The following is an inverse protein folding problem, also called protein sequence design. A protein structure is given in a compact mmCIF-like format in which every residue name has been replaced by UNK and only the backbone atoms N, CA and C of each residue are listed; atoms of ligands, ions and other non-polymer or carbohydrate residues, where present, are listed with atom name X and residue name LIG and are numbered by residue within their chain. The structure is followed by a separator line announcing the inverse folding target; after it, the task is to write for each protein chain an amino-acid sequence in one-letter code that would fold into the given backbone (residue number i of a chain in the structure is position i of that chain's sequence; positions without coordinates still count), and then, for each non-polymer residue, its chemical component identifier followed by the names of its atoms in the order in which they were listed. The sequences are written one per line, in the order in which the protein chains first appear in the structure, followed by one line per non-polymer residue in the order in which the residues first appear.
data_IF_392477152850
#
_entry.id   IF_392477152850
#
_cell.length_a   1.000
_cell.length_b   1.000
_cell.length_c   1.000
_cell.angle_alpha   90.00
_cell.angle_beta   90.00
_cell.angle_gamma   90.00
#
_symmetry.space_group_name_H-M   'P 1'
#
loop_
_entity.id
_entity.type
_entity.pdbx_description
1 polymer ?
#
# COMPACT_ATOMS: atom_id res chain seq x y z
N UNK A 1 -21.43 3.16 10.15
CA UNK A 1 -21.13 2.18 11.55
C UNK A 1 -21.55 3.49 12.62
N UNK A 2 -22.36 3.21 13.79
CA UNK A 2 -22.28 4.15 14.82
C UNK A 2 -21.01 4.43 15.46
N UNK A 3 -20.48 5.15 15.82
CA UNK A 3 -19.19 5.89 16.39
C UNK A 3 -19.70 5.28 18.15
N UNK A 4 -18.40 4.78 18.70
CA UNK A 4 -18.67 4.43 19.85
C UNK A 4 -18.49 5.76 20.97
N UNK A 5 -19.32 6.00 21.64
CA UNK A 5 -19.05 6.93 23.02
C UNK A 5 -17.90 7.39 23.21
N UNK A 6 -16.49 5.68 23.72
CA UNK A 6 -15.79 6.68 23.75
C UNK A 6 -14.84 6.88 23.13
N UNK A 7 -14.83 6.45 21.80
CA UNK A 7 -14.07 7.26 20.86
C UNK A 7 -14.76 9.26 20.56
N UNK A 8 -15.94 9.46 20.62
CA UNK A 8 -16.30 10.32 20.59
C UNK A 8 -15.89 11.47 21.85
N UNK A 9 -15.40 10.91 22.76
CA UNK A 9 -15.45 11.31 24.14
C UNK A 9 -13.40 11.58 23.90
N UNK A 10 -12.74 10.65 23.54
CA UNK A 10 -11.67 10.63 22.79
C UNK A 10 -11.21 11.71 21.98
N UNK A 11 -12.10 11.47 21.19
CA UNK A 11 -11.55 13.25 19.86
C UNK A 11 -11.46 14.11 20.48
N UNK A 12 -12.96 14.03 21.89
CA UNK A 12 -13.10 15.62 22.30
C UNK A 12 -12.16 16.35 23.10
N UNK A 13 -11.72 15.14 23.86
CA UNK A 13 -10.14 15.30 24.90
C UNK A 13 -8.81 15.55 23.76
N UNK A 14 -8.62 15.00 22.82
CA UNK A 14 -7.94 15.74 22.02
C UNK A 14 -7.81 16.39 21.70
N UNK A 15 -8.67 16.97 20.90
CA UNK A 15 -9.02 18.33 20.35
C UNK A 15 -8.82 19.65 21.90
N UNK A 16 -9.41 19.06 22.72
CA UNK A 16 -8.91 20.33 23.92
C UNK A 16 -7.57 20.22 24.35
N UNK A 17 -6.63 19.32 23.94
CA UNK A 17 -5.22 19.53 24.37
C UNK A 17 -4.54 19.89 23.10
N UNK A 18 -4.91 19.83 21.37
CA UNK A 18 -4.78 20.32 20.52
C UNK A 18 -4.75 22.06 20.63
N UNK A 19 -6.00 22.33 21.29
CA UNK A 19 -6.51 23.48 21.18
C UNK A 19 -5.58 24.14 22.63
N UNK A 20 -5.31 23.35 23.19
CA UNK A 20 -4.27 24.35 24.19
C UNK A 20 -4.96 24.41 25.70
N UNK A 21 -6.22 23.80 25.70
CA UNK A 21 -6.91 23.85 26.75
C UNK A 21 -6.11 22.96 28.10
N UNK A 22 -5.71 21.93 27.70
CA UNK A 22 -4.60 21.54 28.56
C UNK A 22 -3.28 21.14 27.90
N UNK A 23 -2.23 21.77 28.62
CA UNK A 23 -0.89 21.86 27.99
C UNK A 23 0.44 20.56 28.62
N UNK A 24 0.98 20.48 27.56
CA UNK A 24 2.16 19.36 28.08
C UNK A 24 2.29 19.39 29.35
N UNK A 25 2.24 18.68 30.37
CA UNK A 25 2.48 18.30 31.14
C UNK A 25 1.52 18.67 32.16
N UNK A 26 0.36 19.22 31.67
CA UNK A 26 -0.92 19.05 32.27
C UNK A 26 -1.68 18.28 33.26
N UNK A 27 -2.42 17.69 34.10
CA UNK A 27 -3.16 16.95 34.37
C UNK A 27 -4.79 17.35 33.93
N UNK A 28 -5.40 16.52 33.34
CA UNK A 28 -6.49 15.95 32.74
C UNK A 28 -7.41 16.13 34.12
N UNK A 29 -8.70 16.34 33.81
CA UNK A 29 -9.64 15.86 34.50
C UNK A 29 -9.73 14.67 35.30
N UNK A 30 -10.16 14.68 36.58
CA UNK A 30 -10.28 13.32 37.26
C UNK A 30 -11.42 12.21 36.47
N UNK A 31 -10.59 11.14 36.02
CA UNK A 31 -12.29 9.50 35.14
C UNK A 31 -13.53 10.18 36.05
N UNK A 32 -13.21 10.29 37.25
CA UNK A 32 -15.06 10.53 37.81
C UNK A 32 -15.44 12.21 37.41
N UNK A 33 -14.62 13.27 37.46
CA UNK A 33 -15.44 14.66 36.81
C UNK A 33 -15.72 14.44 35.02
N UNK A 34 -14.73 13.58 34.66
CA UNK A 34 -15.00 13.24 33.38
C UNK A 34 -16.72 12.24 33.25
N UNK A 35 -16.61 11.49 33.72
CA UNK A 35 -17.88 10.65 34.09
C UNK A 35 -19.39 11.58 34.41
N UNK A 36 -18.94 12.53 35.23
CA UNK A 36 -20.41 13.69 35.43
C UNK A 36 -20.37 14.07 33.79
N UNK A 37 -19.04 14.91 33.91
CA UNK A 37 -19.03 15.83 32.08
C UNK A 37 -19.54 15.83 31.32
N UNK A 38 -19.31 13.91 30.41
CA UNK A 38 -20.15 13.75 29.51
C UNK A 38 -21.08 12.25 29.94
N UNK A 39 -21.50 12.38 31.04
CA UNK A 39 -22.53 11.26 31.40
C UNK A 39 -22.43 10.30 30.91
N UNK A 40 -21.53 9.46 31.27
CA UNK A 40 -21.10 8.20 30.68
C UNK A 40 -20.74 7.13 31.79
N UNK A 41 -20.54 5.84 32.03
CA UNK A 41 -19.90 5.39 32.44
C UNK A 41 -18.13 5.04 32.61
N UNK A 42 -17.89 4.91 33.80
CA UNK A 42 -16.57 4.87 34.11
C UNK A 42 -15.49 4.23 33.32
N UNK A 43 -16.24 2.71 32.92
CA UNK A 43 -15.56 1.97 32.04
C UNK A 43 -15.49 2.78 30.38
N UNK A 44 -16.31 3.50 30.04
CA UNK A 44 -15.82 4.36 28.48
C UNK A 44 -15.17 5.43 29.21
N UNK A 45 -15.01 5.82 29.65
CA UNK A 45 -14.02 6.98 29.95
C UNK A 45 -12.43 6.40 30.15
N UNK A 46 -12.21 5.60 30.88
CA UNK A 46 -11.26 4.47 30.98
C UNK A 46 -10.66 3.98 29.19
N UNK A 47 -11.68 3.55 28.44
CA UNK A 47 -11.39 3.23 27.10
C UNK A 47 -10.85 4.35 26.40
N UNK A 48 -11.99 5.57 26.57
CA UNK A 48 -11.22 6.85 25.75
C UNK A 48 -9.80 7.12 26.35
N UNK A 49 -9.68 7.38 27.52
CA UNK A 49 -8.15 7.72 28.21
C UNK A 49 -7.22 6.07 27.70
N UNK A 50 -7.24 4.98 27.77
CA UNK A 50 -6.53 4.02 27.42
C UNK A 50 -6.16 4.24 25.75
N UNK A 51 -7.62 4.86 24.63
CA UNK A 51 -6.90 5.05 23.40
C UNK A 51 -5.92 6.45 23.43
N UNK A 52 -6.32 7.55 24.14
CA UNK A 52 -5.28 8.70 23.99
C UNK A 52 -4.10 8.35 24.44
N UNK A 53 -4.04 6.74 25.53
CA UNK A 53 -2.40 6.62 25.77
C UNK A 53 -1.46 5.60 24.81
N UNK A 54 -2.25 5.33 24.20
CA UNK A 54 -2.39 4.58 23.36
C UNK A 54 -1.40 5.06 21.80
N UNK A 55 -2.58 6.41 21.46
CA UNK A 55 -1.73 8.08 21.06
C UNK A 55 -0.19 8.03 21.31
N UNK A 56 0.07 8.08 22.34
CA UNK A 56 1.26 8.77 23.06
C UNK A 56 0.21 10.34 23.27
N UNK A 57 -1.11 10.90 23.40
CA UNK A 57 -1.52 12.02 24.13
C UNK A 57 -1.35 11.88 25.73
N UNK A 58 -1.45 11.02 26.40
CA UNK A 58 -1.73 10.87 27.73
C UNK A 58 -0.39 10.00 28.29
N UNK A 59 -0.37 10.04 29.08
CA UNK A 59 0.20 9.19 30.35
C UNK A 59 -0.44 8.99 31.66
N UNK A 60 -0.51 7.79 32.38
CA UNK A 60 -1.03 7.79 33.68
C UNK A 60 -0.09 7.63 34.83
N UNK A 61 0.46 8.05 35.66
CA UNK A 61 0.76 8.17 36.44
C UNK A 61 0.12 7.73 38.03
N UNK A 62 0.53 6.20 38.32
CA UNK A 62 0.25 5.65 39.54
C UNK A 62 -0.14 5.99 41.00
N UNK A 63 -1.33 6.35 41.35
CA UNK A 63 -1.67 7.22 42.39
C UNK A 63 -1.53 9.23 42.29
N UNK A 64 -1.40 9.77 41.09
CA UNK A 64 -1.48 10.79 40.45
C UNK A 64 -2.33 11.00 39.81
N UNK A 65 -2.50 10.59 38.53
CA UNK A 65 -3.33 10.83 37.40
C UNK A 65 -3.14 10.68 36.53
N UNK A 66 -3.79 10.85 34.95
CA UNK A 66 -3.60 11.09 34.14
C UNK A 66 -3.33 12.57 33.66
N UNK A 67 -2.22 12.54 32.84
CA UNK A 67 -1.59 13.77 32.39
C UNK A 67 -1.15 14.14 31.20
N UNK A 68 -1.39 15.39 30.32
CA UNK A 68 -0.69 15.04 29.45
C UNK A 68 0.87 14.81 28.73
N UNK A 69 1.15 13.70 28.05
CA UNK A 69 2.37 13.72 27.58
C UNK A 69 3.12 14.89 27.94
N UNK A 70 4.26 15.29 28.58
CA UNK A 70 5.27 16.48 28.26
C UNK A 70 6.16 16.42 27.59
N UNK A 71 5.90 15.66 26.45
CA UNK A 71 6.86 15.67 25.28
C UNK A 71 5.94 15.88 24.25
N UNK A 72 4.83 16.26 24.21
CA UNK A 72 3.29 16.73 23.55
C UNK A 72 3.72 17.99 22.83
N UNK A 73 4.61 18.80 23.86
CA UNK A 73 5.02 20.25 23.14
C UNK A 73 5.64 20.57 22.22
N UNK A 74 6.74 19.31 22.17
CA UNK A 74 7.31 18.80 21.08
C UNK A 74 6.82 17.95 19.67
N UNK A 75 5.22 18.55 19.35
CA UNK A 75 4.61 18.73 18.53
C UNK A 75 4.73 19.72 18.27
N UNK A 76 5.78 20.65 18.05
CA UNK A 76 5.88 21.65 17.29
C UNK A 76 5.15 22.03 16.41
N UNK A 77 4.32 22.93 16.08
CA UNK A 77 3.92 22.82 14.63
C UNK A 77 4.98 23.18 14.23
N UNK A 78 5.31 21.97 13.23
CA UNK A 78 6.25 22.15 12.34
C UNK A 78 6.46 23.51 11.53
N UNK A 79 6.76 24.61 11.28
CA UNK A 79 6.70 25.76 10.70
C UNK A 79 6.23 25.33 9.17
N UNK A 80 5.31 25.82 8.67
CA UNK A 80 4.46 24.96 7.38
C UNK A 80 5.49 25.02 6.44
N UNK A 81 6.13 24.05 6.23
CA UNK A 81 7.13 24.16 5.18
C UNK A 81 6.70 24.13 3.97
N UNK A 82 4.84 23.85 3.78
CA UNK A 82 4.42 23.76 2.16
C UNK A 82 4.97 23.06 1.23
N UNK A 83 5.78 21.90 1.87
CA UNK A 83 6.29 20.30 1.45
C UNK A 83 5.43 19.25 1.81
N UNK A 84 5.23 17.93 1.09
CA UNK A 84 4.90 16.91 0.75
C UNK A 84 5.91 15.73 0.01
N UNK A 85 6.37 15.43 1.26
CA UNK A 85 7.20 14.06 0.58
C UNK A 85 6.58 12.89 -0.22
N UNK A 86 6.99 12.63 -0.94
CA UNK A 86 6.66 11.38 -2.34
C UNK A 86 7.74 10.33 -1.90
N UNK A 87 7.72 9.25 -1.67
CA UNK A 87 8.90 8.58 -1.77
C UNK A 87 7.81 7.06 -2.28
N UNK A 88 8.55 6.52 -3.36
CA UNK A 88 7.84 6.09 -4.46
C UNK A 88 8.99 4.61 -4.10
N UNK A 89 8.66 3.31 -4.57
CA UNK A 89 9.52 2.29 -4.71
C UNK A 89 10.68 2.71 -6.38
N UNK A 90 9.69 2.92 -6.83
CA UNK A 90 10.90 3.15 -8.75
C UNK A 90 9.86 4.13 -9.24
N UNK A 91 11.03 5.06 -9.97
CA UNK A 91 10.24 6.22 -10.90
C UNK A 91 10.45 5.67 -12.50
N UNK A 92 9.81 5.22 -12.79
CA UNK A 92 9.95 4.15 -14.11
C UNK A 92 8.86 4.73 -15.02
N UNK A 93 8.86 4.22 -16.59
CA UNK A 93 7.37 4.93 -17.54
C UNK A 93 6.89 3.58 -17.27
N UNK A 94 6.64 3.02 -16.33
CA UNK A 94 5.26 1.97 -16.19
C UNK A 94 4.03 2.99 -15.68
N UNK A 95 3.59 2.57 -14.42
CA UNK A 95 2.68 3.26 -13.83
C UNK A 95 2.91 4.59 -12.91
N UNK A 96 4.06 4.62 -12.50
CA UNK A 96 4.17 5.69 -11.70
C UNK A 96 4.38 7.37 -12.17
N UNK A 97 4.30 7.41 -13.14
CA UNK A 97 3.85 9.36 -13.86
C UNK A 97 2.56 8.98 -13.93
N UNK A 98 1.28 8.07 -14.14
CA UNK A 98 0.46 8.87 -14.09
C UNK A 98 -0.49 8.61 -12.62
N UNK A 99 0.50 7.87 -12.07
CA UNK A 99 0.15 8.16 -10.16
C UNK A 99 0.69 9.13 -9.28
N UNK A 100 2.13 9.76 -10.11
CA UNK A 100 2.52 11.21 -9.62
C UNK A 100 1.85 12.12 -9.98
N UNK A 101 1.15 12.42 -11.61
CA UNK A 101 0.12 13.08 -11.82
C UNK A 101 -0.84 12.91 -11.13
N UNK A 102 -1.65 12.53 -10.71
CA UNK A 102 -2.75 12.62 -9.77
C UNK A 102 -2.36 12.93 -8.09
N UNK A 103 -1.01 12.96 -7.99
CA UNK A 103 -0.54 13.32 -6.58
C UNK A 103 -0.40 14.73 -7.06
N UNK A 104 0.62 15.06 -7.72
CA UNK A 104 0.81 16.60 -8.10
C UNK A 104 -0.26 17.85 -8.43
N UNK A 105 -0.88 17.08 -9.51
CA UNK A 105 -2.17 17.99 -9.45
C UNK A 105 -3.40 18.49 -8.14
N UNK A 106 -3.16 17.09 -7.37
CA UNK A 106 -3.78 17.26 -6.08
C UNK A 106 -3.30 18.51 -4.99
N UNK A 107 -2.18 17.94 -4.77
CA UNK A 107 -0.86 18.78 -3.82
C UNK A 107 -0.91 20.07 -4.58
N UNK A 108 -0.91 20.23 -5.53
CA UNK A 108 -0.14 21.46 -6.20
C UNK A 108 -1.56 22.71 -6.26
N UNK A 109 -2.83 21.88 -6.66
CA UNK A 109 -3.51 22.69 -6.17
C UNK A 109 -4.06 23.45 -5.01
N UNK A 110 -3.41 22.65 -3.49
CA UNK A 110 -3.61 22.92 -2.39
C UNK A 110 -2.22 23.77 -1.38
N UNK A 111 -1.18 24.24 -2.54
CA UNK A 111 -0.21 25.16 -2.55
C UNK A 111 0.99 24.28 -1.73
N UNK A 112 1.00 23.20 -1.83
CA UNK A 112 2.39 22.36 -1.36
C UNK A 112 3.22 22.15 -2.77
N UNK A 113 4.15 22.41 -2.57
CA UNK A 113 5.37 21.73 -3.14
C UNK A 113 5.77 19.81 -3.36
N UNK A 114 6.37 19.29 -3.74
CA UNK A 114 6.55 18.20 -3.98
C UNK A 114 8.23 17.63 -3.95
N UNK A 115 8.27 17.30 -3.09
CA UNK A 115 9.70 16.53 -2.40
C UNK A 115 9.79 15.06 -3.01
N UNK A 116 10.35 14.78 -3.80
CA UNK A 116 10.29 13.29 -4.36
C UNK A 116 11.80 12.01 -4.09
N UNK A 117 11.37 11.32 -3.63
CA UNK A 117 12.84 10.50 -2.64
C UNK A 117 12.38 9.08 -3.66
N UNK A 118 12.87 8.61 -4.83
CA UNK A 118 12.74 7.25 -5.04
C UNK A 118 13.93 6.39 -3.96
N UNK A 119 12.72 4.98 -3.29
CA UNK A 119 13.91 3.86 -2.39
C UNK A 119 14.22 2.82 -3.59
N UNK A 120 13.98 2.72 -4.76
CA UNK A 120 14.51 1.87 -5.51
C UNK A 120 14.09 0.64 -4.87
N UNK A 121 13.28 0.08 -4.08
CA UNK A 121 13.31 -0.65 -3.31
C UNK A 121 13.97 -1.34 -2.44
N UNK A 122 14.80 -0.80 -2.07
CA UNK A 122 16.14 -0.54 -1.04
C UNK A 122 15.76 -0.09 0.52
N UNK A 123 15.82 -1.28 1.51
CA UNK A 123 15.54 -1.07 2.75
C UNK A 123 16.05 0.33 3.40
N UNK A 124 17.13 0.08 2.89
CA UNK A 124 18.88 0.76 3.29
C UNK A 124 18.52 2.18 2.46
N UNK A 125 17.72 2.58 1.93
CA UNK A 125 17.33 3.90 0.92
C UNK A 125 16.04 4.39 1.82
N UNK A 126 15.29 3.80 1.98
CA UNK A 126 13.98 3.72 2.65
C UNK A 126 14.60 4.02 4.46
N UNK A 127 15.69 3.80 4.97
CA UNK A 127 16.15 4.17 6.33
C UNK A 127 16.73 6.23 5.79
N UNK A 128 17.33 5.78 4.85
CA UNK A 128 17.98 7.03 4.75
C UNK A 128 17.46 8.17 4.57
N UNK A 129 16.15 8.00 3.86
CA UNK A 129 14.77 9.05 3.10
C UNK A 129 14.30 9.20 4.33
N UNK A 130 13.85 8.11 5.54
CA UNK A 130 13.24 8.43 6.23
C UNK A 130 13.90 9.62 8.15
N UNK A 131 15.06 8.78 7.70
CA UNK A 131 16.26 10.00 8.82
C UNK A 131 16.35 11.14 8.56
N UNK A 132 16.33 11.62 7.23
CA UNK A 132 16.56 13.07 6.54
C UNK A 132 14.86 13.77 6.92
N UNK A 133 13.88 13.04 6.78
CA UNK A 133 12.44 13.48 6.64
C UNK A 133 12.31 13.88 7.90
N UNK A 134 13.26 13.14 9.29
CA UNK A 134 13.15 13.26 10.70
C UNK A 134 14.11 14.56 10.89
N UNK A 135 15.08 14.81 10.48
CA UNK A 135 15.81 15.73 10.55
C UNK A 135 15.17 17.33 9.60
N UNK A 136 14.37 17.22 8.56
CA UNK A 136 13.74 18.57 7.55
C UNK A 136 12.62 17.90 7.63
N UNK A 137 11.72 18.06 8.33
CA UNK A 137 10.51 18.07 8.35
C UNK A 137 9.50 18.15 7.35
N UNK A 138 8.46 17.45 6.68
CA UNK A 138 7.73 18.13 5.53
C UNK A 138 6.27 18.07 6.18
N UNK A 139 5.41 18.85 6.10
CA UNK A 139 3.63 18.86 6.03
C UNK A 139 2.93 17.69 5.94
N UNK A 140 3.68 16.63 5.22
CA UNK A 140 3.02 14.94 4.94
C UNK A 140 3.81 14.43 4.40
N UNK A 141 3.46 12.73 4.34
CA UNK A 141 4.26 11.82 3.65
C UNK A 141 3.24 10.83 3.08
N UNK A 142 3.64 10.43 1.36
CA UNK A 142 3.18 9.56 0.72
C UNK A 142 3.92 8.93 0.28
N UNK A 143 3.38 7.36 0.71
CA UNK A 143 5.11 6.19 0.40
C UNK A 143 4.22 5.04 0.32
N UNK A 144 5.02 4.29 -0.91
CA UNK A 144 5.09 2.71 -1.29
C UNK A 144 6.20 2.15 -0.23
N UNK A 145 5.30 1.20 0.66
CA UNK A 145 6.51 0.19 1.13
C UNK A 145 7.17 -0.43 0.52
N UNK A 146 8.50 -0.69 1.25
CA UNK A 146 9.38 -1.19 0.48
C UNK A 146 9.27 -3.17 0.66
N UNK A 147 9.32 -4.06 0.38
CA UNK A 147 9.68 -5.30 0.44
C UNK A 147 8.57 -5.55 1.55
N UNK A 148 6.99 -5.14 1.28
CA UNK A 148 6.21 -5.09 2.06
C UNK A 148 5.75 -6.97 3.16
N UNK A 149 6.13 -7.91 2.43
CA UNK A 149 6.36 -8.91 2.63
C UNK A 149 7.50 -9.70 3.64
N UNK A 150 8.52 -9.05 3.61
CA UNK A 150 9.55 -9.09 5.02
C UNK A 150 9.70 -8.33 5.92
N UNK A 151 10.06 -8.36 7.21
CA UNK A 151 10.20 -7.77 8.67
C UNK A 151 11.30 -6.40 8.25
N UNK A 152 10.44 -5.74 8.67
CA UNK A 152 11.30 -4.40 8.10
C UNK A 152 12.04 -3.23 9.20
N UNK A 153 13.07 -3.14 9.59
CA UNK A 153 13.87 -2.51 10.71
C UNK A 153 14.06 -1.38 10.89
N UNK A 154 12.63 -0.27 9.79
CA UNK A 154 12.37 1.24 9.67
C UNK A 154 10.56 1.22 10.24
N UNK A 155 10.38 -0.15 10.84
CA UNK A 155 9.13 0.53 11.30
C UNK A 155 9.24 1.18 12.27
N UNK A 156 9.80 1.48 13.21
CA UNK A 156 10.20 2.20 14.27
C UNK A 156 10.04 3.86 13.51
N UNK A 157 10.93 4.30 12.34
CA UNK A 157 10.88 5.59 12.02
C UNK A 157 9.94 5.83 11.83
N UNK A 158 9.06 5.01 11.12
CA UNK A 158 7.28 5.61 10.30
C UNK A 158 6.50 6.29 11.77
N UNK A 159 7.15 5.06 12.56
CA UNK A 159 5.86 5.73 14.00
C UNK A 159 6.35 6.74 14.54
N UNK A 160 8.02 6.95 14.52
CA UNK A 160 8.55 8.33 14.83
C UNK A 160 8.23 9.70 14.64
N UNK A 161 7.93 9.22 12.79
CA UNK A 161 7.63 10.54 12.36
C UNK A 161 6.18 10.74 12.42
N UNK A 162 5.46 9.97 12.70
CA UNK A 162 3.62 10.10 13.23
C UNK A 162 3.89 10.87 14.59
N UNK A 163 5.05 9.95 15.64
CA UNK A 163 4.64 10.55 16.59
C UNK A 163 5.07 12.47 16.56
N UNK A 164 6.36 12.77 16.10
CA UNK A 164 6.18 14.03 15.41
C UNK A 164 5.14 14.67 14.95
N UNK A 165 3.96 14.17 14.59
CA UNK A 165 3.00 14.88 14.18
C UNK A 165 2.85 15.23 12.38
N UNK A 166 3.87 14.45 11.59
CA UNK A 166 3.44 13.90 10.24
C UNK A 166 2.84 13.19 9.78
N UNK A 167 1.89 13.28 9.64
CA UNK A 167 0.76 12.80 9.00
C UNK A 167 1.12 11.31 7.80
N UNK A 168 1.10 10.64 7.39
CA UNK A 168 1.29 9.41 6.67
C UNK A 168 0.03 9.07 5.91
N UNK A 169 0.14 8.79 4.55
CA UNK A 169 -0.56 7.77 3.78
C UNK A 169 0.46 7.05 2.69
N UNK A 170 -0.10 5.56 2.95
CA UNK A 170 0.74 4.68 2.36
C UNK A 170 -0.61 4.18 0.77
N UNK A 171 0.56 4.24 -0.50
CA UNK A 171 -0.17 3.83 -1.46
C UNK A 171 0.42 2.63 -2.02
N UNK A 172 -0.49 1.81 -2.70
CA UNK A 172 -0.25 0.46 -3.25
C UNK A 172 0.27 -0.56 -1.59
N UNK A 173 0.87 -0.08 -1.45
CA UNK A 173 1.32 -1.56 -0.53
C UNK A 173 1.53 -1.04 1.29
N UNK A 174 1.47 -1.43 2.21
CA UNK A 174 1.60 -1.12 3.73
C UNK A 174 2.21 -2.26 4.03
N UNK A 175 2.94 -2.34 5.48
CA UNK A 175 3.70 -3.26 6.52
C UNK A 175 2.41 -3.26 7.36
N UNK A 176 2.69 -4.61 8.11
CA UNK A 176 1.78 -5.51 8.25
C UNK A 176 1.52 -4.37 10.19
N UNK A 177 2.73 -4.55 10.39
CA UNK A 177 3.25 -3.58 12.00
C UNK A 177 2.84 -2.31 11.67
N UNK A 178 2.15 -1.85 10.70
CA UNK A 178 1.04 -0.16 10.23
C UNK A 178 0.12 -0.35 9.67
N UNK A 179 -0.67 -1.37 9.72
CA UNK A 179 -2.29 -1.54 9.40
C UNK A 179 -2.92 -0.43 10.12
N UNK A 180 -2.78 0.35 11.13
CA UNK A 180 -3.41 1.53 11.89
C UNK A 180 -3.01 3.03 11.41
N UNK A 181 -2.08 2.95 10.18
CA UNK A 181 -1.87 3.91 9.45
C UNK A 181 -2.88 3.67 7.94
N UNK A 182 -3.42 5.16 7.38
CA UNK A 182 -3.88 4.96 6.08
C UNK A 182 -3.37 4.62 4.72
N UNK A 183 -3.69 3.62 4.09
CA UNK A 183 -3.71 3.03 2.73
C UNK A 183 -4.74 2.92 1.41
N UNK A 184 -4.12 3.36 0.91
CA UNK A 184 -5.04 3.62 -0.44
C UNK A 184 -4.19 2.47 -1.34
N UNK A 185 -4.95 1.36 -1.78
CA UNK A 185 -4.63 0.42 -2.77
C UNK A 185 -5.84 0.21 -3.55
N UNK A 186 -5.72 -0.65 -4.77
CA UNK A 186 -5.96 -1.75 -5.46
C UNK A 186 -6.58 -2.81 -4.75
N UNK A 187 -8.02 -3.64 -5.04
CA UNK A 187 -8.21 -4.88 -4.46
C UNK A 187 -7.45 -5.92 -6.00
N UNK A 188 -6.26 -6.31 -5.13
CA UNK A 188 -5.34 -6.95 -5.77
C UNK A 188 -5.73 -8.95 -5.66
N UNK A 189 -6.82 -9.39 -4.64
CA UNK A 189 -7.33 -10.36 -4.32
C UNK A 189 -8.42 -10.68 -5.42
N UNK A 190 -9.05 -9.72 -5.55
CA UNK A 190 -10.67 -9.59 -6.15
C UNK A 190 -10.46 -9.74 -7.94
N UNK A 191 -9.30 -9.14 -8.36
CA UNK A 191 -8.79 -8.66 -9.65
C UNK A 191 -8.51 -9.99 -10.07
N UNK A 192 -7.42 -10.39 -9.69
CA UNK A 192 -6.58 -12.09 -9.58
C UNK A 192 -7.75 -13.11 -9.77
N UNK A 193 -8.41 -13.14 -8.70
CA UNK A 193 -10.19 -13.87 -8.46
C UNK A 193 -10.12 -14.04 -9.95
N UNK A 194 -10.91 -12.72 -10.44
CA UNK A 194 -11.77 -12.31 -11.51
C UNK A 194 -11.05 -12.90 -13.04
N UNK A 195 -9.61 -12.86 -13.04
CA UNK A 195 -8.54 -13.15 -13.96
C UNK A 195 -9.05 -14.88 -14.43
N UNK A 196 -8.80 -15.33 -13.26
CA UNK A 196 -8.81 -16.64 -13.19
C UNK A 196 -10.07 -17.16 -13.62
N UNK A 197 -11.29 -16.68 -13.33
CA UNK A 197 -12.47 -17.18 -13.74
C UNK A 197 -12.79 -16.84 -14.98
N UNK A 198 -11.86 -15.49 -15.25
CA UNK A 198 -12.11 -15.51 -17.35
C UNK A 198 -11.60 -16.71 -17.92
N UNK A 199 -10.17 -17.17 -17.61
CA UNK A 199 -9.53 -18.18 -18.30
C UNK A 199 -10.35 -19.22 -18.29
N UNK A 200 -11.22 -19.77 -16.69
CA UNK A 200 -11.73 -21.32 -17.06
C UNK A 200 -13.63 -20.88 -17.66
N UNK A 201 -13.80 -19.36 -17.63
CA UNK A 201 -14.76 -19.40 -18.89
C UNK A 201 -14.51 -19.62 -20.09
N UNK A 202 -13.42 -19.59 -20.61
CA UNK A 202 -12.56 -19.90 -21.87
C UNK A 202 -11.88 -21.07 -22.07
N UNK A 203 -12.39 -22.31 -21.08
CA UNK A 203 -11.72 -23.52 -21.13
C UNK A 203 -10.69 -23.73 -20.37
N UNK A 204 -10.23 -22.76 -19.68
CA UNK A 204 -8.61 -23.36 -19.49
C UNK A 204 -8.89 -23.64 -18.18
N UNK A 205 -8.02 -25.21 -17.90
CA UNK A 205 -8.01 -25.58 -16.42
C UNK A 205 -7.04 -26.13 -16.04
N UNK A 206 -5.70 -25.79 -16.94
CA UNK A 206 -4.48 -25.77 -16.56
C UNK A 206 -3.61 -24.39 -16.48
N UNK A 207 -3.56 -23.55 -15.47
CA UNK A 207 -3.47 -22.40 -15.74
C UNK A 207 -1.96 -22.30 -14.65
N UNK A 208 -0.65 -21.54 -15.32
CA UNK A 208 0.02 -20.93 -14.08
C UNK A 208 0.05 -19.74 -13.71
N UNK A 209 1.02 -19.24 -12.81
CA UNK A 209 0.96 -18.29 -12.09
C UNK A 209 2.34 -17.89 -11.72
N UNK A 210 2.94 -16.43 -12.36
CA UNK A 210 4.10 -16.05 -11.85
C UNK A 210 3.55 -14.86 -10.84
N UNK A 211 4.29 -14.66 -9.30
CA UNK A 211 3.79 -13.79 -8.54
C UNK A 211 5.26 -13.61 -7.67
N UNK A 212 5.39 -12.46 -7.34
CA UNK A 212 6.35 -11.31 -6.39
C UNK A 212 6.24 -11.97 -5.26
N UNK A 213 7.31 -12.35 -4.28
CA UNK A 213 7.23 -12.65 -3.17
C UNK A 213 7.51 -11.88 -2.38
N UNK A 214 8.40 -10.48 -2.40
CA UNK A 214 8.74 -9.74 -1.23
C UNK A 214 7.97 -8.46 -1.20
N UNK A 215 7.04 -8.86 -2.17
CA UNK A 215 5.92 -7.56 -2.09
C UNK A 215 4.36 -8.16 -1.40
N UNK A 216 3.65 -7.41 -0.67
CA UNK A 216 2.26 -7.95 -0.19
C UNK A 216 1.06 -7.91 -1.53
N UNK A 217 1.34 -7.00 -2.36
CA UNK A 217 0.26 -7.28 -3.48
C UNK A 217 0.67 -8.65 -4.45
N UNK A 218 2.09 -8.97 -4.27
CA UNK A 218 2.27 -10.20 -4.49
C UNK A 218 1.41 -11.46 -4.14
N UNK A 219 1.87 -11.45 -3.05
CA UNK A 219 1.14 -12.44 -2.14
C UNK A 219 -0.86 -11.89 -1.94
N UNK A 220 -1.28 -10.94 -2.36
CA UNK A 220 -2.91 -10.51 -2.61
C UNK A 220 -3.22 -10.70 -3.88
N UNK A 221 -2.17 -10.96 -4.78
CA UNK A 221 -2.39 -12.05 -6.33
C UNK A 221 -2.83 -13.05 -6.18
N UNK A 222 -1.63 -13.38 -5.60
CA UNK A 222 -1.56 -15.12 -5.28
C UNK A 222 -2.38 -15.76 -4.54
N UNK A 223 -3.34 -15.26 -3.73
CA UNK A 223 -4.32 -15.74 -2.91
C UNK A 223 -5.70 -15.57 -3.29
N UNK A 224 -5.84 -14.21 -4.27
CA UNK A 224 -6.56 -14.46 -5.08
C UNK A 224 -6.55 -15.06 -6.51
N UNK A 225 -5.80 -15.95 -6.77
CA UNK A 225 -5.57 -16.95 -7.79
C UNK A 225 -5.47 -18.22 -7.65
N UNK A 226 -5.27 -18.63 -6.00
CA UNK A 226 -5.92 -19.81 -5.46
C UNK A 226 -6.94 -19.89 -5.33
N UNK A 227 -7.91 -18.35 -4.88
CA UNK A 227 -9.22 -18.51 -4.69
C UNK A 227 -9.86 -19.01 -5.81
N UNK A 228 -9.61 -18.20 -6.88
CA UNK A 228 -10.20 -18.53 -8.70
C UNK A 228 -9.97 -20.06 -8.74
N UNK A 229 -9.17 -20.92 -8.48
CA UNK A 229 -9.12 -22.30 -8.78
C UNK A 229 -9.89 -22.95 -7.98
N UNK A 230 -9.91 -22.92 -6.99
CA UNK A 230 -10.25 -23.29 -5.82
C UNK A 230 -11.95 -23.10 -5.94
N UNK A 231 -12.68 -22.05 -6.40
CA UNK A 231 -14.15 -21.76 -7.26
C UNK A 231 -14.51 -22.41 -8.44
N UNK A 232 -13.37 -22.51 -8.99
CA UNK A 232 -13.13 -23.67 -10.36
C UNK A 232 -13.56 -25.14 -10.19
N UNK A 233 -13.29 -25.39 -8.76
CA UNK A 233 -12.82 -26.83 -8.37
C UNK A 233 -11.65 -27.91 -9.09
N UNK A 234 -10.56 -26.30 -9.71
CA UNK A 234 -9.23 -26.58 -9.98
C UNK A 234 -8.28 -27.43 -8.81
N UNK A 235 -7.56 -28.05 -9.25
CA UNK A 235 -6.63 -28.13 -8.36
C UNK A 235 -5.05 -27.28 -8.51
N UNK A 236 -5.07 -27.11 -6.48
CA UNK A 236 -3.70 -26.20 -6.85
C UNK A 236 -2.75 -27.29 -6.68
N UNK A 237 -1.50 -26.42 -7.45
CA UNK A 237 -0.26 -27.21 -8.41
C UNK A 237 0.65 -26.11 -7.78
N UNK A 238 1.71 -26.19 -7.08
CA UNK A 238 2.32 -25.74 -6.61
C UNK A 238 3.82 -25.58 -7.70
N UNK A 239 4.24 -26.28 -8.55
CA UNK A 239 4.97 -26.46 -9.55
C UNK A 239 4.60 -25.53 -10.90
N UNK A 240 3.16 -25.04 -10.92
CA UNK A 240 2.42 -24.15 -11.63
C UNK A 240 3.00 -22.59 -11.57
N UNK A 241 3.15 -22.44 -10.09
CA UNK A 241 3.72 -21.26 -9.62
C UNK A 241 5.20 -20.87 -9.39
N UNK A 242 5.47 -19.59 -10.04
CA UNK A 242 6.21 -19.04 -10.54
C UNK A 242 6.55 -18.04 -9.12
N UNK A 243 7.36 -17.91 -8.44
CA UNK A 243 7.95 -16.99 -7.46
C UNK A 243 9.31 -15.91 -7.75
N UNK A 244 9.30 -14.66 -7.89
CA UNK A 244 10.17 -13.97 -8.15
C UNK A 244 10.28 -12.72 -7.25
N UNK A 245 11.54 -12.06 -6.99
CA UNK A 245 11.50 -11.40 -6.07
C UNK A 245 12.47 -10.14 -6.75
N UNK A 246 13.12 -9.01 -5.83
CA UNK A 246 13.54 -7.77 -6.32
C UNK A 246 15.01 -8.23 -7.05
N UNK A 247 15.73 -9.12 -6.41
CA UNK A 247 16.92 -9.33 -6.77
C UNK A 247 16.71 -10.39 -8.22
N UNK A 248 15.93 -11.03 -8.63
CA UNK A 248 15.52 -11.55 -9.56
C UNK A 248 15.26 -10.56 -10.94
N UNK A 249 15.38 -9.32 -10.83
CA UNK A 249 15.19 -8.41 -12.04
C UNK A 249 15.76 -8.42 -12.51
N UNK A 250 15.81 -8.08 -14.16
CA UNK A 250 16.98 -7.74 -15.10
C UNK A 250 17.42 -6.29 -14.53
N UNK A 251 18.82 -6.53 -14.27
CA UNK A 251 19.68 -5.32 -14.34
C UNK A 251 20.23 -4.74 -15.41
N UNK A 252 19.90 -5.12 -16.60
CA UNK A 252 19.82 -4.77 -18.24
C UNK A 252 18.64 -3.61 -18.56
N UNK A 253 17.52 -4.42 -17.85
CA UNK A 253 16.62 -3.59 -18.12
C UNK A 253 16.25 -2.27 -17.59
N UNK A 254 16.57 -1.05 -18.26
CA UNK A 254 16.42 0.48 -17.65
C UNK A 254 15.62 0.50 -16.66
N UNK A 255 14.39 0.07 -16.85
CA UNK A 255 13.20 -0.08 -15.86
C UNK A 255 13.46 -0.79 -14.69
N UNK A 256 14.07 -1.69 -14.61
CA UNK A 256 14.21 -2.84 -13.39
C UNK A 256 13.41 -3.60 -13.00
N UNK A 257 11.79 -3.54 -13.91
CA UNK A 257 10.81 -3.77 -13.69
C UNK A 257 10.77 -5.15 -14.02
N UNK A 258 11.09 -6.17 -15.18
CA UNK A 258 11.33 -7.66 -15.71
C UNK A 258 12.14 -8.33 -14.92
N UNK A 259 11.10 -9.36 -14.37
CA UNK A 259 11.98 -10.56 -13.67
C UNK A 259 12.30 -11.42 -14.81
N UNK A 260 13.59 -12.00 -14.53
CA UNK A 260 14.06 -13.28 -15.15
C UNK A 260 13.55 -14.26 -14.84
N UNK A 261 13.00 -15.14 -15.88
CA UNK A 261 11.96 -16.16 -15.36
C UNK A 261 13.07 -17.26 -15.82
N UNK A 262 12.68 -18.36 -14.96
CA UNK A 262 13.94 -19.62 -14.70
C UNK A 262 13.44 -20.33 -15.80
N UNK A 263 14.06 -20.31 -16.76
CA UNK A 263 14.37 -21.61 -17.75
C UNK A 263 13.69 -22.87 -17.25
N UNK A 264 14.24 -23.78 -16.62
CA UNK A 264 13.62 -25.03 -16.70
C UNK A 264 12.35 -24.86 -16.09
N UNK A 265 11.90 -24.06 -15.18
CA UNK A 265 10.93 -24.20 -15.13
C UNK A 265 9.45 -24.16 -16.03
N UNK A 266 9.90 -22.72 -16.28
CA UNK A 266 9.25 -22.52 -18.11
C UNK A 266 9.09 -24.19 -18.81
N UNK A 267 10.18 -24.14 -19.02
CA UNK A 267 9.98 -25.77 -20.60
C UNK A 267 9.61 -26.88 -19.48
N UNK A 268 9.28 -26.69 -18.69
CA UNK A 268 8.55 -27.56 -18.12
C UNK A 268 6.64 -27.36 -17.85
N UNK A 269 6.68 -26.41 -17.03
CA UNK A 269 5.25 -25.60 -17.08
C UNK A 269 4.49 -25.48 -18.49
N UNK A 270 5.61 -25.23 -19.50
CA UNK A 270 5.12 -24.56 -20.86
C UNK A 270 4.30 -26.05 -21.48
N UNK A 271 4.71 -27.00 -21.04
CA UNK A 271 4.32 -28.57 -21.65
C UNK A 271 2.66 -28.97 -21.26
N UNK A 272 2.56 -28.26 -19.81
CA UNK A 272 0.81 -29.09 -19.49
C UNK A 272 0.35 -27.78 -19.58
N UNK A 273 0.73 -26.87 -18.97
CA UNK A 273 -0.35 -25.35 -18.49
C UNK A 273 -1.03 -24.69 -20.52
N UNK A 274 -1.94 -23.91 -20.42
CA UNK A 274 -2.73 -23.46 -21.48
C UNK A 274 -2.76 -22.06 -21.77
N UNK A 275 -2.68 -21.74 -20.01
CA UNK A 275 -2.66 -20.12 -19.67
C UNK A 275 -1.98 -20.17 -18.60
N UNK A 276 -1.39 -18.88 -18.57
CA UNK A 276 -0.69 -17.89 -17.51
C UNK A 276 -1.55 -16.69 -16.72
N UNK A 277 -1.23 -16.95 -15.54
CA UNK A 277 -1.45 -15.42 -15.06
C UNK A 277 -0.07 -15.10 -14.05
N UNK A 278 -0.25 -13.55 -14.78
CA UNK A 278 0.67 -13.01 -14.54
C UNK A 278 1.21 -11.51 -13.72
N UNK A 279 2.29 -11.31 -12.95
CA UNK A 279 1.65 -10.26 -11.48
C UNK A 279 1.29 -8.81 -12.31
N UNK A 280 1.97 -8.59 -13.26
CA UNK A 280 1.79 -7.50 -14.38
C UNK A 280 2.34 -7.45 -15.41
N UNK A 281 1.85 -6.31 -16.29
CA UNK A 281 2.38 -6.56 -17.96
C UNK A 281 3.86 -6.71 -18.23
N UNK A 282 4.82 -6.28 -17.09
CA UNK A 282 6.14 -6.19 -17.29
C UNK A 282 6.43 -7.29 -17.26
N UNK A 283 6.13 -8.78 -16.13
CA UNK A 283 6.13 -9.86 -15.88
C UNK A 283 5.46 -10.74 -17.56
N UNK A 284 4.00 -10.48 -17.95
CA UNK A 284 3.55 -10.69 -19.45
C UNK A 284 5.11 -10.76 -20.41
N UNK A 285 5.25 -9.55 -20.65
CA UNK A 285 6.17 -8.82 -21.53
C UNK A 285 7.74 -10.11 -21.12
N UNK A 286 7.93 -10.57 -20.17
CA UNK A 286 8.95 -11.42 -19.38
C UNK A 286 8.57 -12.73 -19.95
N UNK A 287 7.29 -13.35 -19.68
CA UNK A 287 7.10 -14.44 -20.19
C UNK A 287 7.03 -14.66 -21.49
N UNK A 288 6.32 -13.70 -22.54
CA UNK A 288 6.63 -13.82 -24.19
C UNK A 288 8.02 -14.15 -24.47
N UNK A 289 8.95 -13.37 -24.18
CA UNK A 289 10.29 -13.48 -24.25
C UNK A 289 11.25 -14.63 -24.04
N UNK A 290 10.88 -14.93 -22.83
CA UNK A 290 10.91 -16.47 -22.44
C UNK A 290 11.07 -17.59 -22.99
N UNK A 291 9.19 -17.07 -23.29
CA UNK A 291 8.37 -18.76 -24.30
C UNK A 291 9.32 -18.67 -26.09
N UNK A 292 9.77 -17.63 -26.77
CA UNK A 292 10.02 -17.25 -27.69
C UNK A 292 11.32 -18.09 -27.79
N UNK A 293 12.66 -17.66 -26.71
CA UNK A 293 13.52 -17.95 -26.23
C UNK A 293 13.76 -19.71 -26.51
N UNK A 294 13.20 -19.97 -25.54
CA UNK A 294 13.06 -21.16 -24.31
C UNK A 294 11.84 -22.22 -25.42
N UNK A 295 11.19 -21.80 -25.50
CA UNK A 295 10.11 -22.62 -26.77
C UNK A 295 9.49 -22.67 -27.98
N UNK A 296 11.02 -22.26 -28.74
CA UNK A 296 10.62 -21.88 -30.17
C UNK A 296 9.72 -22.65 -30.60
N UNK A 297 9.79 -24.75 -30.74
CA UNK A 297 9.12 -25.33 -31.37
C UNK A 297 7.59 -25.50 -31.04
N UNK A 298 7.14 -24.48 -30.09
CA UNK A 298 5.76 -24.50 -29.80
C UNK A 298 5.23 -23.72 -30.27
N UNK A 299 3.95 -24.85 -31.16
CA UNK A 299 3.19 -23.94 -32.16
C UNK A 299 1.95 -23.36 -30.97
N UNK A 300 2.12 -23.32 -30.08
CA UNK A 300 0.77 -23.51 -28.75
C UNK A 300 0.87 -21.90 -28.32
N UNK A 301 -0.63 -21.44 -28.64
CA UNK A 301 -0.77 -20.37 -28.15
C UNK A 301 -1.49 -20.27 -26.62
N UNK A 302 -0.59 -19.46 -25.92
CA UNK A 302 -1.08 -19.38 -24.55
C UNK A 302 -1.76 -18.21 -24.60
N UNK A 303 -3.18 -18.36 -22.70
CA UNK A 303 -3.97 -17.12 -22.86
C UNK A 303 -3.16 -16.76 -21.91
N UNK A 304 -2.90 -15.26 -21.92
CA UNK A 304 -2.55 -14.61 -20.62
C UNK A 304 -3.36 -13.33 -19.86
N UNK A 305 -3.37 -13.30 -18.53
CA UNK A 305 -4.27 -12.50 -17.91
C UNK A 305 -2.75 -11.77 -17.20
N UNK A 306 -3.10 -10.51 -17.28
CA UNK A 306 -2.48 -9.58 -16.63
C UNK A 306 -2.84 -8.18 -16.10
N UNK A 307 -2.12 -7.63 -15.52
CA UNK A 307 -2.66 -6.15 -14.88
C UNK A 307 -2.14 -5.19 -15.12
N UNK A 308 -2.35 -4.11 -15.21
CA UNK A 308 -1.90 -2.32 -15.07
C UNK A 308 -2.68 -1.90 -16.48
N UNK A 309 -2.81 -2.51 -17.43
CA UNK A 309 -2.84 -2.00 -18.42
C UNK A 309 -2.35 -0.59 -19.16
N UNK A 310 -0.60 -0.66 -18.71
CA UNK A 310 0.27 -0.62 -18.90
C UNK A 310 0.96 0.11 -20.43
N UNK A 311 1.73 0.68 -20.99
CA UNK A 311 2.48 0.78 -21.91
C UNK A 311 2.92 -0.19 -22.47
N UNK A 312 2.85 -0.93 -21.99
CA UNK A 312 3.91 -2.77 -22.30
C UNK A 312 2.82 -3.49 -22.54
N UNK A 313 1.52 -3.55 -22.33
CA UNK A 313 0.53 -3.39 -23.05
C UNK A 313 0.02 -3.20 -24.17
N UNK A 314 0.04 -1.91 -24.18
CA UNK A 314 0.09 -0.95 -25.56
C UNK A 314 0.58 -1.18 -26.77
N UNK A 315 2.07 -1.35 -26.22
CA UNK A 315 3.10 -1.52 -27.48
C UNK A 315 3.43 -3.61 -27.43
N UNK A 316 2.19 -4.23 -27.19
CA UNK A 316 2.39 -5.67 -26.96
C UNK A 316 2.17 -6.22 -29.00
N UNK A 317 3.07 -6.72 -29.29
CA UNK A 317 2.62 -7.49 -30.50
C UNK A 317 1.73 -8.74 -30.07
N UNK A 318 1.27 -9.01 -29.06
CA UNK A 318 1.26 -10.32 -28.64
C UNK A 318 -0.39 -10.18 -28.08
N UNK A 319 -1.69 -10.98 -27.99
CA UNK A 319 -2.86 -10.85 -27.80
C UNK A 319 -2.93 -11.72 -26.32
N UNK A 320 -3.37 -9.97 -25.57
CA UNK A 320 -3.45 -10.70 -24.06
C UNK A 320 -4.55 -9.79 -22.96
N UNK A 321 -5.05 -10.34 -22.24
CA UNK A 321 -6.08 -9.78 -21.22
C UNK A 321 -5.28 -8.86 -20.19
N UNK A 322 -5.07 -7.97 -20.03
CA UNK A 322 -4.87 -6.96 -18.91
C UNK A 322 -5.74 -5.89 -18.11
N UNK A 323 -5.73 -6.01 -16.88
CA UNK A 323 -7.35 -5.56 -16.00
C UNK A 323 -6.56 -4.12 -15.97
N UNK A 324 -7.24 -3.04 -16.21
CA UNK A 324 -6.39 -1.60 -16.15
C UNK A 324 -6.51 -1.15 -14.64
N UNK A 325 -4.80 -0.52 -14.51
CA UNK A 325 -5.22 -0.15 -12.86
C UNK A 325 -5.06 1.81 -12.86
N UNK A 326 -6.03 1.75 -11.98
CA UNK A 326 -6.83 3.42 -12.01
C UNK A 326 -5.91 4.51 -11.09
N UNK A 327 -4.64 4.36 -11.78
CA UNK A 327 -3.35 4.90 -11.80
C UNK A 327 -3.20 6.20 -10.90
N UNK A 328 -4.15 7.24 -11.87
CA UNK A 328 -4.04 8.85 -11.31
C UNK A 328 -5.18 8.80 -10.37
N UNK A 329 -6.43 7.98 -10.09
CA UNK A 329 -7.74 8.16 -9.25
C UNK A 329 -6.44 7.24 -7.57
N UNK A 330 -5.65 6.57 -8.17
CA UNK A 330 -5.04 6.44 -6.41
C UNK A 330 -4.11 7.19 -5.98
N UNK A 331 -3.56 7.64 -6.87
CA UNK A 331 -2.13 9.37 -6.41
C UNK A 331 -3.47 9.97 -5.63
N UNK A 332 -4.16 10.91 -6.47
CA UNK A 332 -5.66 11.30 -6.38
C UNK A 332 -5.81 11.54 -4.81
N UNK A 333 -6.43 9.86 -4.76
CA UNK A 333 -6.99 9.49 -3.51
C UNK A 333 -6.37 9.48 -2.71
N UNK A 334 -4.62 9.56 -2.27
CA UNK A 334 -3.96 9.28 -1.60
C UNK A 334 -3.32 10.96 -1.29
N UNK A 335 -3.26 11.71 -2.29
CA UNK A 335 -2.94 12.80 -1.84
C UNK A 335 -4.14 13.63 -1.07
N UNK A 336 -5.35 13.40 -1.55
CA UNK A 336 -6.81 13.84 -0.95
C UNK A 336 -6.66 13.57 0.50
N UNK A 337 -6.63 12.20 0.97
CA UNK A 337 -6.68 11.75 2.29
C UNK A 337 -5.89 12.43 2.91
N UNK A 338 -4.49 12.76 2.65
CA UNK A 338 -3.42 13.19 2.99
C UNK A 338 -3.66 14.41 3.63
N UNK A 339 -4.10 15.40 2.53
CA UNK A 339 -4.00 17.10 2.88
C UNK A 339 -5.18 17.33 3.57
N UNK A 340 -6.10 16.35 3.92
CA UNK A 340 -7.54 16.04 5.19
C UNK A 340 -6.82 15.84 6.44
N UNK A 341 -6.03 14.74 6.40
CA UNK A 341 -4.81 14.58 7.90
C UNK A 341 -4.10 15.48 8.38
N UNK A 342 -3.70 16.41 7.28
CA UNK A 342 -2.56 17.61 7.52
C UNK A 342 -3.89 18.99 8.28
N UNK A 343 -4.91 18.41 7.69
CA UNK A 343 -5.82 19.59 8.43
C UNK A 343 -6.95 19.19 9.67
N UNK A 344 -6.44 17.94 10.24
CA UNK A 344 -6.72 17.50 11.41
C UNK A 344 -8.06 16.69 11.28
N UNK A 345 -8.39 16.01 9.99
CA UNK A 345 -9.72 15.32 9.93
C UNK A 345 -9.37 14.24 9.49
N UNK A 346 -9.31 12.91 10.48
CA UNK A 346 -8.84 11.60 10.22
C UNK A 346 -9.68 11.02 9.16
N UNK A 347 -8.80 10.19 8.62
CA UNK A 347 -9.17 9.20 7.24
C UNK A 347 -9.22 7.46 7.77
N UNK A 348 -9.73 7.03 6.59
CA UNK A 348 -9.51 5.48 6.87
C UNK A 348 -9.13 4.87 5.61
N UNK A 349 -8.36 3.55 5.19
CA UNK A 349 -7.87 3.37 4.59
C UNK A 349 -8.93 2.93 3.28
N UNK A 350 -8.44 3.06 2.06
CA UNK A 350 -9.43 2.71 0.87
C UNK A 350 -8.40 1.79 0.11
N UNK A 351 -9.57 0.34 0.04
CA UNK A 351 -9.25 -0.35 -1.24
C UNK A 351 -10.37 -0.05 -2.53
N UNK A 352 -9.49 0.50 -3.67
CA UNK A 352 -10.14 0.67 -5.29
C UNK A 352 -10.13 -0.66 -5.68
N UNK A 353 -11.47 -0.29 -6.65
CA UNK A 353 -11.40 -1.69 -7.58
C UNK A 353 -11.13 -1.34 -8.75
N UNK A 354 -10.56 -2.40 -9.34
CA UNK A 354 -9.94 -2.45 -11.28
C UNK A 354 -10.59 -2.04 -11.80
N UNK A 355 -10.70 -1.38 -13.02
CA UNK A 355 -10.82 -1.59 -14.13
C UNK A 355 -11.95 -2.70 -14.67
N UNK A 356 -12.69 -2.60 -15.71
CA UNK A 356 -12.68 -3.94 -16.16
C UNK A 356 -11.85 -4.18 -17.38
N UNK A 357 -11.11 -5.15 -17.75
CA UNK A 357 -10.47 -5.03 -19.43
C UNK A 357 -11.50 -5.23 -20.16
N UNK A 358 -10.45 -4.20 -21.46
CA UNK A 358 -11.22 -4.07 -22.65
C UNK A 358 -11.68 -5.50 -23.73
N UNK A 359 -10.61 -6.24 -23.74
CA UNK A 359 -10.88 -7.91 -24.17
C UNK A 359 -11.20 -8.82 -22.69
N UNK A 360 -12.04 -9.37 -23.30
CA UNK A 360 -12.12 -10.75 -22.30
C UNK A 360 -12.40 -12.36 -23.60
N UNK A 361 -11.25 -12.10 -24.44
CA UNK A 361 -11.41 -12.95 -25.42
C UNK A 361 -9.83 -13.36 -25.65
N UNK A 362 -9.07 -14.45 -26.14
CA UNK A 362 -8.03 -14.72 -25.95
C UNK A 362 -7.15 -14.70 -27.97
#
# INVERSE_FOLDING_TARGET
MKEHKYEAIARTLENQIRQGVYKPGDKISTELALVQSYSVSRQTIRQAIGLLEKRGLLIQRQGSGTYVEANYSHMERHQKTSTIAVVPCFMSNYIFPSIMRGIEETVTAAGYTIRLSPTQHRIDRERAILQQLLENPVDGLIVEGVKTCVPNPNISLYRELRRKGTPIVFFNTIYPELDDMVLVSMDDYSVVRDGVKLLVENGHTKIAGIFRWDDRQGADRYAGFNAGLLDAALPLNDNFVFWYGTSNLDESNPDKLQPIIDRKWLQSVAKEVTAFICYNDTVATSLFRALDQECPSTTRSYAVVSFDASVYYEMSNRSYVSYPHKKTALGRNAAIKLLKMINGEPQESEKMLWGKPEKTSF
#
